data_IF_363597168105
#
_entry.id   IF_363597168105
#
_cell.length_a   1.000
_cell.length_b   1.000
_cell.length_c   1.000
_cell.angle_alpha   90.00
_cell.angle_beta   90.00
_cell.angle_gamma   90.00
#
_symmetry.space_group_name_H-M   'P 1'
#
loop_
_entity.id
_entity.type
_entity.pdbx_description
1 polymer ?
#
# COMPACT_ATOMS: atom_id res chain seq x y z
N UNK A 1 -18.22 -1.89 6.94
CA UNK A 1 -17.30 -0.54 7.57
C UNK A 1 -16.80 -1.45 8.75
N UNK A 2 -16.64 -2.48 9.77
CA UNK A 2 -16.07 -2.45 10.85
C UNK A 2 -15.16 -3.28 10.29
N UNK A 3 -14.70 -3.94 9.44
CA UNK A 3 -13.87 -4.88 8.94
C UNK A 3 -12.76 -4.03 8.40
N UNK A 4 -12.82 -2.73 7.88
CA UNK A 4 -12.13 -1.87 7.20
C UNK A 4 -11.20 -1.15 8.12
N UNK A 5 -12.19 -0.79 8.82
CA UNK A 5 -11.10 0.17 10.17
C UNK A 5 -10.14 -1.28 11.07
N UNK A 6 -10.93 -2.37 10.81
CA UNK A 6 -10.05 -3.49 11.72
C UNK A 6 -8.45 -3.78 11.01
N UNK A 7 -8.86 -3.72 10.02
CA UNK A 7 -7.66 -4.00 8.88
C UNK A 7 -6.93 -2.73 8.88
N UNK A 8 -7.57 -1.48 8.77
CA UNK A 8 -6.62 0.14 8.66
C UNK A 8 -5.57 0.07 10.32
N UNK A 9 -6.38 -0.15 10.89
CA UNK A 9 -5.59 -0.52 12.47
C UNK A 9 -4.52 -0.96 12.88
N UNK A 10 -4.54 -2.52 12.15
CA UNK A 10 -3.71 -3.74 11.83
C UNK A 10 -2.19 -3.25 11.19
N UNK A 11 -2.88 -2.43 9.79
CA UNK A 11 -1.96 -1.94 8.81
C UNK A 11 -0.83 -0.94 9.48
N UNK A 12 -1.92 0.03 10.33
CA UNK A 12 -1.07 1.05 11.14
C UNK A 12 -0.21 0.74 12.30
N UNK A 13 -0.62 -0.32 12.77
CA UNK A 13 0.14 -1.27 14.18
C UNK A 13 1.82 -1.72 13.15
N UNK A 14 1.25 -2.75 12.22
CA UNK A 14 2.59 -3.10 11.30
C UNK A 14 3.71 -1.96 10.84
N UNK A 15 3.20 -0.82 10.47
CA UNK A 15 4.00 0.05 9.92
C UNK A 15 4.73 0.91 10.80
N UNK A 16 4.13 1.41 12.03
CA UNK A 16 4.68 1.45 13.74
C UNK A 16 5.60 0.85 14.13
N UNK A 17 5.89 -0.44 13.49
CA UNK A 17 6.79 -1.27 14.32
C UNK A 17 8.01 -1.52 13.04
N UNK A 18 7.89 -1.41 11.79
CA UNK A 18 9.06 -1.53 10.92
C UNK A 18 9.36 -0.56 10.23
N UNK A 19 8.80 0.60 10.88
CA UNK A 19 9.46 1.97 9.87
C UNK A 19 9.34 3.12 10.87
N UNK A 20 10.16 4.24 10.94
CA UNK A 20 10.35 5.44 11.59
C UNK A 20 9.29 6.07 10.78
N UNK A 21 8.97 7.73 11.53
CA UNK A 21 7.72 8.32 10.86
C UNK A 21 8.11 9.38 9.63
N UNK A 22 9.08 9.27 9.49
CA UNK A 22 10.17 9.88 8.25
C UNK A 22 9.88 8.84 7.03
N UNK A 23 9.96 7.17 7.24
CA UNK A 23 10.02 6.68 6.08
C UNK A 23 9.46 5.84 5.53
N UNK A 24 8.10 6.55 5.80
CA UNK A 24 6.63 5.96 4.86
C UNK A 24 6.30 7.51 4.23
N UNK A 25 6.21 7.18 2.80
CA UNK A 25 5.87 8.32 2.14
C UNK A 25 4.22 8.94 1.69
N UNK A 26 3.81 7.53 1.41
CA UNK A 26 2.48 7.11 0.94
C UNK A 26 1.71 6.26 1.38
N UNK A 27 0.51 5.97 1.52
CA UNK A 27 -0.72 4.93 1.87
C UNK A 27 -1.75 4.91 0.75
N UNK A 28 -1.82 3.56 0.47
CA UNK A 28 -3.22 4.31 -0.21
C UNK A 28 -3.76 2.64 0.25
N UNK A 29 -5.27 2.57 0.42
CA UNK A 29 -6.05 1.68 0.25
C UNK A 29 -7.15 1.53 -0.95
N UNK A 30 -7.31 1.01 -1.62
CA UNK A 30 -8.85 0.96 -2.72
C UNK A 30 -9.09 -0.23 -2.50
N UNK A 31 -10.64 -0.19 -3.07
CA UNK A 31 -11.69 -1.33 -3.72
C UNK A 31 -10.76 -2.14 -4.83
N UNK A 32 -11.37 -3.00 -5.15
CA UNK A 32 -10.69 -4.49 -6.51
C UNK A 32 -11.49 -3.13 -7.70
N UNK A 33 -12.17 -2.38 -8.04
CA UNK A 33 -12.43 -1.26 -8.59
C UNK A 33 -11.50 -0.28 -8.97
N UNK A 34 -10.69 -0.09 -7.94
CA UNK A 34 -9.65 0.96 -8.09
C UNK A 34 -10.01 2.39 -7.48
N UNK A 35 -11.51 1.81 -7.07
CA UNK A 35 -11.98 3.57 -5.91
C UNK A 35 -11.46 3.46 -4.78
N UNK A 36 -10.35 4.09 -4.65
CA UNK A 36 -9.83 5.00 -3.29
C UNK A 36 -10.26 4.78 -2.00
N UNK A 37 -10.19 4.14 -1.13
CA UNK A 37 -11.20 4.10 -0.08
C UNK A 37 -10.11 4.97 1.46
N UNK A 38 -8.83 5.01 0.90
CA UNK A 38 -8.23 5.67 2.16
C UNK A 38 -7.24 6.19 1.68
N UNK A 39 -6.45 7.02 1.59
CA UNK A 39 -4.93 7.79 1.09
C UNK A 39 -4.50 8.57 1.85
N UNK A 40 -3.16 8.61 2.90
CA UNK A 40 -2.35 9.23 3.27
C UNK A 40 -1.17 9.51 2.68
N UNK A 41 -0.45 10.68 2.27
CA UNK A 41 0.46 11.56 1.11
C UNK A 41 1.06 12.19 1.83
N UNK A 42 2.83 12.24 1.80
CA UNK A 42 3.27 13.38 1.87
C UNK A 42 4.28 13.63 0.73
N UNK A 43 4.01 12.91 -0.57
CA UNK A 43 4.69 12.77 -1.67
C UNK A 43 3.69 13.46 -2.68
N UNK A 44 4.04 13.73 -3.81
CA UNK A 44 3.03 13.87 -5.09
C UNK A 44 1.68 13.06 -5.30
N UNK A 45 0.73 12.52 -4.71
CA UNK A 45 -0.42 11.47 -4.78
C UNK A 45 -0.71 11.28 -5.87
N UNK A 46 -0.72 12.29 -7.60
CA UNK A 46 -0.82 11.93 -8.67
C UNK A 46 0.25 10.70 -9.06
N UNK A 47 1.39 11.56 -8.83
CA UNK A 47 2.11 10.35 -9.57
C UNK A 47 2.15 9.19 -8.28
N UNK A 48 2.08 9.19 -7.09
CA UNK A 48 1.86 7.61 -6.34
C UNK A 48 0.62 6.82 -6.63
N UNK A 49 -0.46 7.39 -7.18
CA UNK A 49 -1.92 6.68 -7.62
C UNK A 49 -1.49 6.30 -8.82
N UNK A 50 -0.82 7.18 -9.85
CA UNK A 50 -0.19 6.49 -11.41
C UNK A 50 0.30 4.89 -11.09
N UNK A 51 2.04 4.94 -10.57
CA UNK A 51 2.36 4.09 -10.34
C UNK A 51 1.17 2.48 -9.74
N UNK A 52 0.60 2.84 -8.32
CA UNK A 52 -0.40 1.81 -8.23
C UNK A 52 -1.33 1.57 -9.51
N UNK A 53 -1.78 2.44 -10.02
CA UNK A 53 -2.85 2.26 -11.07
C UNK A 53 -2.24 1.27 -12.52
N UNK A 54 -1.02 2.03 -12.71
CA UNK A 54 -0.36 1.13 -13.73
C UNK A 54 0.01 -0.03 -13.76
N UNK A 55 0.83 -0.65 -12.33
CA UNK A 55 0.93 -1.85 -11.57
C UNK A 55 -0.21 -2.88 -11.93
N UNK A 56 -1.71 -2.29 -11.46
CA UNK A 56 -2.90 -3.14 -11.68
C UNK A 56 -3.20 -3.42 -12.08
N UNK A 57 -3.20 -3.06 -13.64
CA UNK A 57 -3.27 -3.49 -15.19
C UNK A 57 -2.65 -4.60 -15.77
N UNK A 58 -1.41 -4.69 -14.86
CA UNK A 58 -0.06 -5.69 -15.20
C UNK A 58 -0.66 -7.03 -14.75
N UNK A 59 -1.83 -7.49 -14.08
CA UNK A 59 -2.19 -8.04 -13.00
C UNK A 59 -1.61 -9.29 -11.96
N UNK A 60 -0.50 -8.15 -11.92
CA UNK A 60 0.80 -8.66 -10.87
C UNK A 60 -0.43 -8.40 -9.25
N UNK A 61 -0.25 -9.65 -8.35
CA UNK A 61 -0.69 -9.59 -7.63
C UNK A 61 0.26 -8.64 -5.99
N UNK A 62 1.41 -8.91 -6.23
CA UNK A 62 2.49 -8.46 -5.57
C UNK A 62 3.45 -7.59 -6.05
N UNK A 63 3.94 -6.53 -6.00
CA UNK A 63 5.03 -6.23 -6.69
C UNK A 63 5.47 -4.95 -5.81
N UNK A 64 7.02 -4.73 -5.97
CA UNK A 64 7.93 -3.62 -5.29
C UNK A 64 8.88 -3.29 -6.51
N UNK A 65 8.37 -2.11 -6.50
CA UNK A 65 8.91 -0.80 -7.54
C UNK A 65 10.34 0.29 -6.70
N UNK A 66 11.25 0.75 -7.58
CA UNK A 66 11.58 1.61 -7.01
C UNK A 66 12.10 2.58 -8.08
N UNK A 67 11.38 3.53 -7.63
CA UNK A 67 10.44 4.92 -8.25
C UNK A 67 11.41 6.35 -7.76
N UNK A 68 11.13 7.01 -8.97
CA UNK A 68 11.59 8.63 -8.63
C UNK A 68 11.03 9.17 -6.61
N UNK A 69 10.13 8.60 -6.79
CA UNK A 69 8.97 8.97 -5.11
C UNK A 69 9.26 8.42 -4.44
N UNK A 70 10.60 7.16 -4.26
CA UNK A 70 11.05 6.23 -3.22
C UNK A 70 10.56 4.59 -3.99
N UNK A 71 10.17 3.41 -2.67
CA UNK A 71 10.10 2.32 -3.38
C UNK A 71 8.28 2.35 -2.70
N UNK A 72 7.83 1.90 -3.87
CA UNK A 72 6.28 1.58 -3.87
C UNK A 72 6.43 -0.02 -4.52
N UNK A 73 5.30 -0.09 -2.76
CA UNK A 73 4.89 -1.81 -2.96
C UNK A 73 3.42 -1.29 -3.20
N UNK A 74 2.96 -2.65 -4.27
CA UNK A 74 1.44 -2.62 -4.24
C UNK A 74 1.03 -3.97 -4.32
N UNK A 75 0.15 -4.58 -3.23
CA UNK A 75 -0.32 -5.52 -3.05
C UNK A 75 -2.12 -5.50 -3.20
N UNK A 76 -2.17 -6.41 -3.94
CA UNK A 76 -3.93 -6.53 -4.47
C UNK A 76 -4.01 -8.00 -3.56
N UNK A 77 -5.17 -8.11 -3.11
CA UNK A 77 -5.96 -9.11 -2.57
C UNK A 77 -7.07 -8.99 -3.26
N UNK A 78 -8.22 -10.41 -2.61
CA UNK A 78 -9.38 -10.26 -2.88
C UNK A 78 -10.42 -9.45 -2.57
N UNK A 79 -10.06 -8.56 -1.49
CA UNK A 79 -10.38 -6.86 -0.99
C UNK A 79 -10.50 -5.76 -1.40
N UNK A 80 -8.73 -5.91 -1.32
CA UNK A 80 -8.38 -4.50 -1.81
C UNK A 80 -7.10 -4.37 -2.33
N UNK A 81 -7.13 -3.32 -2.87
CA UNK A 81 -5.46 -3.05 -3.63
C UNK A 81 -4.80 -2.08 -2.64
N UNK A 82 -3.64 -2.49 -1.95
CA UNK A 82 -2.81 -1.66 -1.14
C UNK A 82 -1.69 -0.82 -1.91
N UNK A 83 -1.42 0.18 -1.44
CA UNK A 83 -0.25 0.69 -1.97
C UNK A 83 0.63 1.58 -0.99
N UNK A 84 1.66 1.25 -0.76
CA UNK A 84 2.99 1.86 -0.07
C UNK A 84 3.86 2.40 -0.56
N UNK A 85 4.72 3.43 -0.50
CA UNK A 85 5.71 4.07 -0.68
C UNK A 85 6.97 4.59 0.35
N UNK A 86 7.76 4.36 0.25
CA UNK A 86 9.06 4.26 1.26
C UNK A 86 10.01 4.95 0.84
N UNK A 87 10.75 5.14 1.78
CA UNK A 87 12.45 5.26 1.66
C UNK A 87 13.00 4.48 0.87
N UNK A 88 12.79 3.45 1.77
CA UNK A 88 13.75 2.12 1.56
C UNK A 88 12.67 0.69 0.92
N UNK A 89 13.12 -0.09 1.00
CA UNK A 89 12.99 -1.45 0.08
C UNK A 89 11.96 -1.85 1.11
N UNK A 90 10.80 -2.68 0.90
CA UNK A 90 10.39 -3.43 2.27
C UNK A 90 9.42 -5.15 2.23
N UNK A 91 9.75 -5.01 0.40
CA UNK A 91 9.61 -6.25 0.20
C UNK A 91 9.41 -7.32 1.18
N UNK A 92 10.08 -7.51 2.39
CA UNK A 92 10.08 -8.48 3.23
C UNK A 92 8.83 -8.21 4.03
N UNK A 93 7.77 -7.20 3.99
CA UNK A 93 6.81 -6.95 4.72
C UNK A 93 5.32 -7.53 4.04
N UNK A 94 5.50 -8.28 2.69
CA UNK A 94 4.80 -8.56 1.53
C UNK A 94 3.50 -10.00 1.85
N UNK A 95 3.87 -10.43 2.28
CA UNK A 95 3.30 -11.68 3.15
C UNK A 95 2.05 -10.71 4.51
N UNK A 96 2.76 -10.14 5.18
CA UNK A 96 2.22 -9.69 6.28
C UNK A 96 1.10 -8.62 6.09
N UNK A 97 1.37 -8.10 5.21
CA UNK A 97 0.67 -7.09 4.23
C UNK A 97 -1.04 -7.68 3.70
N UNK A 98 -0.66 -8.33 3.00
CA UNK A 98 -1.40 -9.30 2.42
C UNK A 98 -2.20 -10.71 3.08
N UNK A 99 -1.83 -10.66 4.43
CA UNK A 99 -2.92 -11.57 5.13
C UNK A 99 -3.48 -10.49 5.98
N UNK A 100 -3.42 -9.29 6.56
CA UNK A 100 -4.04 -8.53 6.74
C UNK A 100 -4.91 -7.96 6.14
N UNK A 101 -5.06 -7.41 4.88
CA UNK A 101 -6.03 -7.10 3.43
C UNK A 101 -6.86 -8.22 3.25
N UNK A 102 -6.67 -9.62 3.52
CA UNK A 102 -7.02 -10.70 3.26
C UNK A 102 -7.85 -11.26 3.73
N UNK A 103 -7.91 -11.11 5.66
CA UNK A 103 -9.07 -11.32 6.44
C UNK A 103 -10.38 -10.94 6.07
#
# INVERSE_FOLDING_TARGET
MIALEAELSQLAKLIEENFKEDEVLGLAVMNNRGEVLFSACCIDLEKFMKVINDTIKTGVNKISIKSPIGYIIVVKTKKYIFGMATKRPADHLFEELASILSK
#
